data_IF_105370378387
#
_entry.id   IF_105370378387
#
_cell.length_a   1.000
_cell.length_b   1.000
_cell.length_c   1.000
_cell.angle_alpha   90.00
_cell.angle_beta   90.00
_cell.angle_gamma   90.00
#
_symmetry.space_group_name_H-M   'P 1'
#
loop_
_entity.id
_entity.type
_entity.pdbx_description
1 polymer ?
#
# COMPACT_ATOMS: atom_id res chain seq x y z
N UNK A 1 -20.80 28.41 -46.49
CA UNK A 1 -20.42 29.04 -45.20
C UNK A 1 -21.45 29.04 -44.05
N UNK A 2 -20.54 27.99 -43.17
CA UNK A 2 -20.92 27.93 -41.53
C UNK A 2 -20.40 26.38 -41.17
N UNK A 3 -18.92 27.34 -40.34
CA UNK A 3 -18.69 25.78 -39.07
C UNK A 3 -17.96 26.46 -38.01
N UNK A 4 -18.82 26.59 -36.86
CA UNK A 4 -18.65 27.21 -36.05
C UNK A 4 -17.37 26.83 -34.94
N UNK A 5 -16.67 27.68 -34.48
CA UNK A 5 -15.22 27.17 -33.62
C UNK A 5 -16.22 27.02 -32.30
N UNK A 6 -15.76 25.91 -31.59
CA UNK A 6 -15.88 25.38 -30.05
C UNK A 6 -14.60 25.52 -29.77
N UNK A 7 -14.66 27.33 -28.61
CA UNK A 7 -13.35 26.98 -27.98
C UNK A 7 -13.82 26.64 -26.81
N UNK A 8 -12.86 25.86 -25.64
CA UNK A 8 -12.77 25.94 -24.29
C UNK A 8 -13.95 26.76 -23.62
N UNK A 9 -14.27 25.45 -22.99
CA UNK A 9 -15.08 26.03 -21.37
C UNK A 9 -15.07 24.59 -20.65
N UNK A 10 -13.62 24.53 -19.77
CA UNK A 10 -13.60 24.78 -18.44
C UNK A 10 -12.49 25.08 -17.62
N UNK A 11 -12.02 25.88 -17.48
CA UNK A 11 -11.81 26.50 -16.67
C UNK A 11 -12.55 27.32 -15.37
N UNK A 12 -13.13 26.89 -14.92
CA UNK A 12 -13.63 27.32 -13.58
C UNK A 12 -14.52 26.47 -12.21
N UNK A 13 -13.76 25.86 -11.53
CA UNK A 13 -13.83 24.78 -10.50
C UNK A 13 -12.80 25.54 -9.35
N UNK A 14 -12.00 26.73 -9.15
CA UNK A 14 -10.93 26.75 -7.82
C UNK A 14 -11.69 27.05 -6.73
N UNK A 15 -13.04 26.84 -6.47
CA UNK A 15 -13.60 27.26 -5.31
C UNK A 15 -13.69 26.34 -4.06
N UNK A 16 -13.55 25.12 -4.81
CA UNK A 16 -14.34 23.76 -4.30
C UNK A 16 -13.04 23.03 -3.36
N UNK A 17 -12.14 23.43 -3.92
CA UNK A 17 -10.52 21.99 -3.66
C UNK A 17 -10.37 22.36 -2.12
N UNK A 18 -10.20 23.58 -1.68
CA UNK A 18 -9.46 24.17 -0.39
C UNK A 18 -10.29 23.73 0.79
N UNK A 19 -11.66 23.40 0.52
CA UNK A 19 -12.09 23.11 1.53
C UNK A 19 -12.50 21.25 1.74
N UNK A 20 -12.14 20.66 0.71
CA UNK A 20 -11.95 19.89 0.52
C UNK A 20 -10.77 18.84 1.26
N UNK A 21 -9.77 19.46 2.28
CA UNK A 21 -8.62 19.18 2.37
C UNK A 21 -8.32 19.88 3.78
N UNK A 22 -8.89 20.47 4.73
CA UNK A 22 -9.34 20.70 5.79
C UNK A 22 -8.42 19.84 6.76
N UNK A 23 -8.48 18.85 6.97
CA UNK A 23 -7.94 17.70 7.62
C UNK A 23 -6.48 17.81 7.37
N UNK A 24 -6.11 17.65 5.98
CA UNK A 24 -4.97 17.40 5.41
C UNK A 24 -4.06 18.78 5.81
N UNK A 25 -4.27 19.66 5.90
CA UNK A 25 -4.18 21.31 6.49
C UNK A 25 -3.81 21.06 7.62
N UNK A 26 -4.91 20.94 8.76
CA UNK A 26 -4.70 20.65 10.27
C UNK A 26 -3.41 19.32 10.73
N UNK A 27 -3.26 18.75 9.83
CA UNK A 27 -2.75 17.06 9.88
C UNK A 27 -1.14 18.00 9.38
N UNK A 28 -0.67 18.41 8.56
CA UNK A 28 0.64 19.01 8.30
C UNK A 28 1.17 20.23 9.71
N UNK A 29 0.05 20.89 9.88
CA UNK A 29 0.44 21.97 10.93
C UNK A 29 0.48 20.78 12.30
N UNK A 30 0.24 19.62 13.08
CA UNK A 30 0.31 19.12 13.84
C UNK A 30 1.31 17.77 13.67
N UNK A 31 1.79 17.69 12.24
CA UNK A 31 3.30 16.87 12.30
C UNK A 31 4.34 17.71 12.50
N UNK A 32 4.19 19.32 12.14
CA UNK A 32 5.29 20.01 12.48
C UNK A 32 5.93 20.07 14.37
N UNK A 33 4.78 20.03 14.80
CA UNK A 33 4.22 20.46 16.15
C UNK A 33 4.62 18.48 16.65
N UNK A 34 5.12 17.53 16.29
CA UNK A 34 5.60 16.58 17.15
C UNK A 34 4.54 16.02 17.62
N UNK A 35 3.14 16.65 17.80
CA UNK A 35 2.06 15.85 18.78
C UNK A 35 1.27 14.49 18.30
N UNK A 36 1.53 14.55 17.16
CA UNK A 36 0.81 13.55 15.79
C UNK A 36 0.58 12.25 16.41
N UNK A 37 1.26 11.78 17.03
CA UNK A 37 1.49 9.74 17.28
C UNK A 37 -0.08 9.24 17.62
N UNK A 38 -0.61 9.51 18.67
CA UNK A 38 -2.06 9.24 19.04
C UNK A 38 -2.95 9.42 18.13
N UNK A 39 -3.17 10.56 17.72
CA UNK A 39 -4.77 10.89 16.85
C UNK A 39 -4.97 10.40 15.67
N UNK A 40 -3.96 9.81 14.69
CA UNK A 40 -3.47 9.67 13.38
C UNK A 40 -4.68 8.51 12.94
N UNK A 41 -4.41 7.59 13.66
CA UNK A 41 -4.99 6.16 13.53
C UNK A 41 -7.07 6.12 13.68
N UNK A 42 -7.04 7.59 14.15
CA UNK A 42 -8.35 7.70 14.79
C UNK A 42 -9.13 8.62 13.63
N UNK A 43 -8.21 8.99 12.51
CA UNK A 43 -9.53 10.05 11.89
C UNK A 43 -9.18 9.30 10.42
N UNK A 44 -11.16 8.78 10.28
CA UNK A 44 -11.11 8.04 9.03
C UNK A 44 -11.34 9.34 8.11
N UNK A 45 -12.05 10.89 8.26
CA UNK A 45 -11.91 11.92 7.37
C UNK A 45 -10.61 11.99 6.68
N UNK A 46 -9.88 11.93 7.65
CA UNK A 46 -8.26 12.42 7.33
C UNK A 46 -7.56 11.03 6.12
N UNK A 47 -7.77 10.09 6.47
CA UNK A 47 -7.81 8.54 6.20
C UNK A 47 -8.11 8.91 4.56
N UNK A 48 -9.43 9.15 4.18
CA UNK A 48 -10.22 9.24 3.11
C UNK A 48 -9.96 10.24 2.36
N UNK A 49 -9.59 11.52 2.90
CA UNK A 49 -8.44 12.86 1.98
C UNK A 49 -7.14 12.65 1.74
N UNK A 50 -6.64 11.64 2.33
CA UNK A 50 -5.00 11.36 1.68
C UNK A 50 -5.58 10.32 0.66
N UNK A 51 -6.35 9.30 0.59
CA UNK A 51 -6.64 8.65 -0.33
C UNK A 51 -6.53 8.99 -1.13
N UNK A 52 -7.54 10.23 -1.26
CA UNK A 52 -8.27 11.13 -2.47
C UNK A 52 -7.17 11.81 -3.05
N UNK A 53 -6.25 12.16 -2.37
CA UNK A 53 -5.17 12.92 -3.01
C UNK A 53 -4.02 12.28 -3.01
N UNK A 54 -3.87 10.88 -2.97
CA UNK A 54 -3.16 10.32 -3.93
C UNK A 54 -3.66 9.86 -5.17
N UNK A 55 -4.68 9.76 -5.04
CA UNK A 55 -5.41 8.64 -6.54
C UNK A 55 -5.75 9.67 -7.62
N UNK A 56 -6.15 10.96 -6.81
CA UNK A 56 -6.84 12.46 -8.02
C UNK A 56 -5.06 12.46 -7.86
N UNK A 57 -4.71 12.39 -9.48
CA UNK A 57 -3.67 12.71 -10.42
C UNK A 57 -2.57 14.54 -10.15
N UNK A 58 -3.40 15.23 -9.60
CA UNK A 58 -3.46 16.72 -9.52
C UNK A 58 -3.94 17.27 -7.97
N UNK A 59 -3.16 16.98 -6.92
CA UNK A 59 -3.15 16.86 -5.55
C UNK A 59 -1.59 17.85 -5.38
N UNK A 60 -1.77 19.50 -5.18
CA UNK A 60 -0.57 19.97 -5.22
C UNK A 60 0.07 19.21 -3.32
N UNK A 61 -0.71 18.85 -2.67
CA UNK A 61 -0.36 18.08 -1.74
C UNK A 61 0.34 16.45 -1.48
N UNK A 62 0.15 16.45 -2.81
CA UNK A 62 0.89 14.79 -2.44
C UNK A 62 1.79 14.69 -2.64
N UNK A 63 3.01 15.15 -3.08
CA UNK A 63 4.02 15.65 -2.71
C UNK A 63 4.65 15.53 -1.42
N UNK A 64 4.28 16.42 -0.71
CA UNK A 64 4.23 16.87 0.59
C UNK A 64 3.57 15.34 1.61
N UNK A 65 2.61 15.03 1.32
CA UNK A 65 2.21 14.18 1.92
C UNK A 65 2.79 12.72 1.64
N UNK A 66 3.47 12.45 0.68
CA UNK A 66 4.58 11.73 0.71
C UNK A 66 5.79 11.83 1.27
N UNK A 67 6.07 12.55 1.33
CA UNK A 67 7.24 13.10 2.32
C UNK A 67 7.10 12.89 4.05
N UNK A 68 5.93 13.44 4.25
CA UNK A 68 5.57 13.07 5.68
C UNK A 68 5.38 11.33 6.10
N UNK A 69 4.46 10.64 5.09
CA UNK A 69 4.45 9.34 5.14
C UNK A 69 5.96 8.55 4.89
N UNK A 70 6.47 9.11 4.41
CA UNK A 70 8.05 8.35 4.27
C UNK A 70 8.91 8.44 5.38
N UNK A 71 8.88 9.31 5.77
CA UNK A 71 9.24 9.93 7.60
C UNK A 71 8.64 8.82 8.83
N UNK A 72 7.21 8.80 8.28
CA UNK A 72 6.87 8.04 9.18
C UNK A 72 7.14 6.59 9.06
N UNK A 73 7.04 5.99 7.90
CA UNK A 73 7.39 4.73 7.36
C UNK A 73 8.57 4.06 8.12
N UNK A 74 9.94 5.69 8.70
CA UNK A 74 10.80 4.99 9.32
C UNK A 74 11.03 4.65 10.91
N UNK A 75 9.55 5.44 11.30
CA UNK A 75 9.03 4.83 12.85
C UNK A 75 8.29 3.94 12.34
N UNK A 76 9.05 2.71 13.02
CA UNK A 76 8.20 1.24 13.58
C UNK A 76 7.14 1.27 14.05
N UNK A 77 6.56 2.31 14.88
CA UNK A 77 5.45 2.41 15.58
C UNK A 77 4.25 3.01 14.19
N UNK A 78 4.57 3.88 13.58
CA UNK A 78 3.76 4.54 12.73
C UNK A 78 3.82 3.66 11.61
N UNK A 79 4.55 2.75 10.88
CA UNK A 79 4.99 1.83 9.89
C UNK A 79 3.41 1.47 9.72
N UNK A 80 2.12 0.34 10.32
CA UNK A 80 1.17 -0.20 10.39
C UNK A 80 0.51 1.51 9.39
N UNK A 81 0.16 2.43 10.12
CA UNK A 81 -0.39 3.23 9.45
C UNK A 81 -0.15 3.78 8.15
N UNK A 82 1.31 4.02 7.47
CA UNK A 82 1.69 4.17 5.92
C UNK A 82 1.09 2.86 5.33
N UNK A 83 1.65 2.14 5.79
CA UNK A 83 1.45 0.78 5.04
C UNK A 83 -0.09 0.59 4.31
N UNK A 84 -0.82 1.63 5.10
CA UNK A 84 -2.73 0.82 5.28
C UNK A 84 -2.85 1.68 3.65
N UNK A 85 -1.99 2.66 3.11
CA UNK A 85 -1.99 3.47 1.61
C UNK A 85 -1.38 2.95 0.66
N UNK A 86 -0.70 1.86 1.24
CA UNK A 86 0.43 0.88 -0.02
C UNK A 86 -0.25 0.55 -1.52
N UNK A 87 -1.79 0.01 -1.03
CA UNK A 87 -2.36 -0.53 -2.23
C UNK A 87 -2.96 1.38 -3.11
N UNK A 88 -3.13 2.44 -2.31
CA UNK A 88 -3.64 3.17 -3.64
C UNK A 88 -2.41 3.79 -3.85
N UNK A 89 -1.10 3.82 -3.51
CA UNK A 89 0.13 4.20 -3.95
C UNK A 89 0.42 3.18 -5.32
N UNK A 90 0.47 1.73 -4.98
CA UNK A 90 0.59 0.74 -6.24
C UNK A 90 -0.38 1.02 -7.27
N UNK A 91 -1.90 1.54 -7.27
CA UNK A 91 -2.92 1.77 -8.07
C UNK A 91 -2.44 3.05 -8.51
N UNK A 92 -1.85 4.17 -7.91
CA UNK A 92 -1.90 5.08 -8.42
C UNK A 92 -0.68 5.52 -9.46
N UNK A 93 0.85 4.59 -9.01
CA UNK A 93 1.79 4.13 -9.77
C UNK A 93 1.37 3.39 -11.26
N UNK A 94 0.49 2.71 -11.14
CA UNK A 94 0.34 1.64 -12.35
C UNK A 94 -0.90 2.62 -13.36
N UNK A 95 -1.26 3.49 -12.93
CA UNK A 95 -2.36 3.90 -14.26
C UNK A 95 -1.37 5.08 -14.56
N UNK A 96 -0.34 5.49 -13.91
CA UNK A 96 0.94 6.15 -14.28
C UNK A 96 1.66 5.56 -15.35
N UNK A 97 1.60 4.50 -15.46
CA UNK A 97 2.36 3.30 -16.31
C UNK A 97 1.57 3.21 -17.28
N UNK A 98 0.47 2.76 -17.17
CA UNK A 98 -0.36 2.33 -18.64
C UNK A 98 -0.89 3.77 -19.33
N UNK A 99 -1.06 4.94 -18.69
CA UNK A 99 -1.73 5.82 -19.08
C UNK A 99 -0.94 6.57 -19.71
N UNK A 100 0.69 6.58 -19.85
CA UNK A 100 2.10 7.07 -20.11
C UNK A 100 1.58 9.10 -19.71
N UNK A 101 1.02 8.83 -19.08
CA UNK A 101 0.85 10.46 -18.59
C UNK A 101 1.92 10.91 -17.06
N UNK A 102 2.92 10.56 -17.67
CA UNK A 102 4.28 10.92 -16.48
C UNK A 102 4.24 12.44 -16.22
N UNK A 103 3.74 13.41 -16.76
CA UNK A 103 3.25 14.91 -16.76
C UNK A 103 2.99 15.48 -15.46
N UNK A 104 2.06 14.04 -15.05
CA UNK A 104 1.21 14.70 -13.77
C UNK A 104 1.80 14.07 -12.42
N UNK A 105 2.34 12.64 -13.23
CA UNK A 105 2.53 11.80 -11.93
C UNK A 105 3.96 12.84 -10.67
N UNK A 106 3.34 12.80 -9.20
CA UNK A 106 4.59 12.70 -8.42
C UNK A 106 5.48 12.05 -8.43
N UNK A 107 6.83 12.07 -8.52
CA UNK A 107 7.73 11.69 -8.39
C UNK A 107 8.26 10.93 -6.97
N UNK A 108 7.46 11.60 -6.12
CA UNK A 108 7.51 11.46 -4.43
C UNK A 108 6.37 10.01 -4.44
N UNK A 109 5.41 9.66 -4.64
CA UNK A 109 4.70 8.67 -5.31
C UNK A 109 5.97 7.03 -5.38
N UNK A 110 6.47 7.22 -6.85
CA UNK A 110 7.30 6.19 -7.05
C UNK A 110 8.27 5.86 -6.19
N UNK A 111 8.74 7.03 -5.28
CA UNK A 111 9.80 6.72 -4.39
C UNK A 111 9.46 6.53 -3.06
N UNK A 112 8.32 6.68 -3.29
CA UNK A 112 7.53 5.99 -1.73
C UNK A 112 7.34 4.68 -2.26
N UNK A 113 6.83 4.31 -3.27
CA UNK A 113 6.78 3.14 -3.89
C UNK A 113 7.70 1.81 -3.52
N UNK A 114 8.95 2.44 -4.33
CA UNK A 114 10.08 1.74 -4.11
C UNK A 114 10.82 1.75 -2.87
N UNK A 115 10.78 2.44 -1.91
CA UNK A 115 11.02 2.73 -0.89
C UNK A 115 10.84 2.30 0.10
N UNK A 116 9.58 1.60 -0.09
CA UNK A 116 8.77 0.90 0.95
C UNK A 116 9.06 -0.61 0.60
N UNK A 117 9.54 -1.25 -0.27
CA UNK A 117 10.39 -1.91 -1.11
C UNK A 117 11.47 -2.43 -0.92
N UNK A 118 11.95 -1.16 -0.84
CA UNK A 118 13.81 -1.90 -0.31
C UNK A 118 14.15 -1.25 1.15
N UNK A 119 14.15 -2.24 2.01
CA UNK A 119 14.61 -2.42 3.44
C UNK A 119 16.25 -1.79 3.41
N UNK A 120 16.80 -1.46 2.26
CA UNK A 120 18.43 -1.18 2.38
C UNK A 120 19.28 -1.87 2.61
N UNK A 121 19.12 -2.73 3.19
CA UNK A 121 20.64 -3.75 3.89
C UNK A 121 19.65 -5.75 3.68
N UNK A 122 20.72 -5.98 2.87
CA UNK A 122 20.77 -7.34 1.70
C UNK A 122 19.55 -7.71 1.38
N UNK A 123 20.00 -8.75 0.31
CA UNK A 123 18.14 -9.50 -0.37
C UNK A 123 18.01 -10.03 0.73
N UNK A 124 16.48 -10.11 1.24
CA UNK A 124 15.65 -10.51 2.38
C UNK A 124 14.91 -11.87 1.58
N UNK A 125 16.04 -12.85 1.50
CA UNK A 125 15.40 -14.18 1.33
C UNK A 125 14.20 -14.53 2.51
N UNK A 126 12.88 -14.46 2.13
CA UNK A 126 11.85 -14.96 3.31
C UNK A 126 12.05 -16.47 2.88
N UNK A 127 12.42 -17.19 3.86
CA UNK A 127 12.90 -18.78 4.00
C UNK A 127 11.43 -19.27 4.77
N UNK A 128 10.67 -20.38 4.52
CA UNK A 128 9.53 -20.85 5.54
C UNK A 128 9.83 -22.65 5.29
N UNK A 129 9.76 -23.00 6.50
CA UNK A 129 9.83 -24.41 6.56
C UNK A 129 8.49 -25.33 6.38
N UNK A 130 8.59 -26.03 5.67
CA UNK A 130 6.89 -26.91 5.69
C UNK A 130 6.81 -27.84 6.74
N UNK A 131 6.13 -27.40 7.46
CA UNK A 131 5.37 -28.48 8.51
C UNK A 131 5.42 -30.14 7.74
N UNK A 132 6.25 -30.82 8.44
CA UNK A 132 5.67 -31.98 8.39
C UNK A 132 4.70 -33.09 9.16
N UNK A 133 4.10 -34.07 8.65
CA UNK A 133 3.49 -35.38 10.00
C UNK A 133 4.53 -36.14 10.48
N UNK A 134 5.57 -36.78 9.02
CA UNK A 134 6.69 -37.06 9.47
C UNK A 134 7.82 -37.23 11.10
N UNK A 135 7.79 -35.64 11.08
CA UNK A 135 8.29 -34.83 11.78
C UNK A 135 7.85 -34.61 13.30
N UNK A 136 8.50 -34.70 14.62
CA UNK A 136 7.53 -34.02 15.12
C UNK A 136 7.41 -32.70 15.40
N UNK A 137 6.12 -32.32 16.29
CA UNK A 137 5.61 -30.64 16.22
C UNK A 137 4.96 -30.43 17.54
N UNK A 138 5.05 -29.44 18.02
CA UNK A 138 4.08 -28.76 18.98
C UNK A 138 2.88 -29.46 19.26
N UNK A 139 2.10 -29.89 18.23
CA UNK A 139 0.65 -30.25 18.05
C UNK A 139 0.85 -32.05 17.87
N UNK A 140 1.90 -32.21 17.68
CA UNK A 140 1.48 -33.86 16.99
C UNK A 140 2.87 -34.54 17.54
N UNK A 141 3.25 -35.94 18.23
CA UNK A 141 4.12 -36.83 17.96
C UNK A 141 3.67 -37.60 16.63
N UNK A 142 5.02 -37.98 15.92
CA UNK A 142 4.38 -39.02 15.00
C UNK A 142 4.45 -40.50 15.36
N UNK A 143 3.19 -41.56 15.13
CA UNK A 143 3.56 -42.98 15.84
C UNK A 143 3.92 -43.47 13.78
N UNK A 144 5.11 -43.86 14.53
CA UNK A 144 5.88 -44.96 13.19
C UNK A 144 4.88 -45.97 12.86
N UNK A 145 4.07 -46.53 13.55
CA UNK A 145 3.25 -47.75 12.92
C UNK A 145 2.25 -46.81 12.19
N UNK A 146 1.10 -45.84 13.01
CA UNK A 146 0.31 -45.54 11.60
C UNK A 146 0.68 -44.84 10.53
N UNK A 147 2.39 -44.19 10.51
CA UNK A 147 2.71 -43.33 9.87
C UNK A 147 3.04 -44.57 8.32
N UNK A 148 3.94 -45.65 8.64
CA UNK A 148 3.99 -47.44 7.63
C UNK A 148 2.51 -47.68 7.16
N UNK A 149 1.67 -47.62 7.90
CA UNK A 149 0.29 -48.24 7.36
C UNK A 149 -0.04 -46.72 6.25
N UNK A 150 -0.35 -45.99 6.60
CA UNK A 150 -0.62 -44.08 5.96
C UNK A 150 0.67 -44.45 4.47
N UNK A 151 1.80 -44.84 4.57
CA UNK A 151 3.06 -44.84 3.21
C UNK A 151 2.26 -46.15 2.61
N UNK A 152 2.23 -47.43 3.28
CA UNK A 152 1.76 -48.76 2.70
C UNK A 152 0.16 -48.90 1.82
N UNK A 153 -0.88 -48.33 2.14
CA UNK A 153 -1.99 -47.76 1.75
C UNK A 153 -1.53 -46.88 0.62
N UNK A 154 -0.60 -45.77 0.41
CA UNK A 154 -0.84 -45.15 -0.82
C UNK A 154 -0.13 -45.62 -1.95
N UNK A 155 0.65 -46.71 -1.62
CA UNK A 155 1.18 -47.40 -2.93
C UNK A 155 -0.03 -48.25 -3.38
N UNK A 156 -0.84 -48.74 -2.65
CA UNK A 156 -1.79 -50.25 -2.76
C UNK A 156 -2.90 -49.04 -3.67
N UNK A 157 -3.11 -47.61 -3.59
CA UNK A 157 -4.16 -47.37 -4.87
C UNK A 157 -3.96 -46.79 -6.17
N UNK A 158 -2.78 -47.40 -6.38
CA UNK A 158 -2.70 -47.41 -8.44
C UNK A 158 -3.21 -48.37 -9.06
N UNK A 159 -3.73 -49.74 -8.71
CA UNK A 159 -3.44 -50.92 -9.29
C UNK A 159 -5.19 -51.26 -9.59
N UNK A 160 -5.68 -50.79 -9.69
CA UNK A 160 -7.23 -50.75 -9.98
C UNK A 160 -8.18 -49.99 -11.00
N UNK A 161 -7.66 -50.61 -12.47
CA UNK A 161 -8.13 -50.00 -13.40
C UNK A 161 -8.21 -51.64 -14.21
#
# INVERSE_FOLDING_TARGET
MATTNRINDNIHSNGSVSSNFKHINNWFASFKDGKLQSSLNHNPKLNAEIHSAITTEYSEYASTICDHLFSLYHDVQHRPFVLQFLPSFVIAYYDVLYHHNRRHHSESVDAMTKGVTDDGHNEKVHEFRIPNLTVPSIYHTPNPVSLSIYFDKSYMNFDHT
#
